data_IF_416835092593
#
_entry.id   IF_416835092593
#
_cell.length_a   1.000
_cell.length_b   1.000
_cell.length_c   1.000
_cell.angle_alpha   90.00
_cell.angle_beta   90.00
_cell.angle_gamma   90.00
#
_symmetry.space_group_name_H-M   'P 1'
#
loop_
_entity.id
_entity.type
_entity.pdbx_description
1 polymer ?
#
# COMPACT_ATOMS: atom_id res chain seq x y z
N UNK A 1 -43.54 51.69 -13.43
CA UNK A 1 -44.09 50.14 -12.89
C UNK A 1 -42.78 49.23 -12.75
N UNK A 2 -42.47 49.62 -11.25
CA UNK A 2 -41.22 48.55 -10.55
C UNK A 2 -41.37 47.35 -10.51
N UNK A 3 -40.45 47.06 -11.85
CA UNK A 3 -40.58 45.40 -12.27
C UNK A 3 -39.69 44.96 -10.90
N UNK A 4 -40.82 43.75 -10.09
CA UNK A 4 -39.75 43.45 -8.46
C UNK A 4 -38.63 42.32 -9.16
N UNK A 5 -37.78 42.78 -9.17
CA UNK A 5 -37.01 41.82 -9.60
C UNK A 5 -37.07 40.70 -8.20
N UNK A 6 -37.68 39.49 -8.18
CA UNK A 6 -37.45 38.49 -8.14
C UNK A 6 -36.31 38.30 -7.32
N UNK A 7 -35.90 38.74 -6.11
CA UNK A 7 -34.09 38.25 -5.82
C UNK A 7 -34.77 37.20 -5.86
N UNK A 8 -33.88 36.30 -6.56
CA UNK A 8 -33.83 34.51 -6.11
C UNK A 8 -33.38 34.63 -4.53
N UNK A 9 -33.98 33.68 -4.26
CA UNK A 9 -33.70 33.03 -2.27
C UNK A 9 -31.81 33.13 -2.54
N UNK A 10 -31.37 33.37 -1.59
CA UNK A 10 -30.16 33.36 -1.48
C UNK A 10 -29.88 32.06 -0.43
N UNK A 11 -29.31 31.20 -0.33
CA UNK A 11 -28.63 30.20 0.50
C UNK A 11 -27.49 30.01 0.97
N UNK A 12 -27.53 29.82 2.38
CA UNK A 12 -25.80 29.93 3.02
C UNK A 12 -25.93 28.53 4.02
N UNK A 13 -24.52 28.31 4.22
CA UNK A 13 -24.50 26.98 5.20
C UNK A 13 -23.29 27.68 6.34
N UNK A 14 -23.27 27.10 7.61
CA UNK A 14 -22.52 27.52 8.31
C UNK A 14 -22.04 26.28 9.40
N UNK A 15 -20.88 25.99 10.00
CA UNK A 15 -20.81 24.65 10.41
C UNK A 15 -21.45 23.17 10.11
N UNK A 16 -22.29 22.80 10.85
CA UNK A 16 -23.34 21.96 10.19
C UNK A 16 -24.86 22.46 9.94
N UNK A 17 -24.91 23.56 9.74
CA UNK A 17 -26.62 24.20 9.45
C UNK A 17 -26.94 24.53 8.18
N UNK A 18 -27.82 24.81 7.56
CA UNK A 18 -28.20 25.18 6.52
C UNK A 18 -29.58 26.11 6.43
N UNK A 19 -29.31 27.40 5.90
CA UNK A 19 -30.07 28.54 5.96
C UNK A 19 -30.25 29.55 4.98
N UNK A 20 -31.63 30.13 5.26
CA UNK A 20 -31.93 31.36 4.22
C UNK A 20 -31.26 32.43 4.42
N UNK A 21 -30.89 32.80 5.74
CA UNK A 21 -30.57 33.86 6.35
C UNK A 21 -29.28 33.98 6.63
N UNK A 22 -28.40 35.09 5.85
CA UNK A 22 -26.95 35.10 6.16
C UNK A 22 -26.01 35.45 7.98
N UNK A 23 -25.43 34.72 8.37
CA UNK A 23 -24.98 35.03 9.45
C UNK A 23 -23.58 35.41 9.11
N UNK A 24 -22.76 36.23 10.02
CA UNK A 24 -21.28 35.76 9.77
C UNK A 24 -20.35 34.35 10.07
N UNK A 25 -19.17 34.51 9.28
CA UNK A 25 -18.51 33.64 8.88
C UNK A 25 -19.49 32.47 7.84
N UNK A 26 -20.98 32.39 7.40
CA UNK A 26 -21.57 31.68 6.61
C UNK A 26 -21.07 31.72 5.47
N UNK A 27 -21.20 30.70 5.07
CA UNK A 27 -20.61 30.71 3.72
C UNK A 27 -22.14 30.65 2.55
N UNK A 28 -22.06 31.34 1.10
CA UNK A 28 -23.21 31.40 0.56
C UNK A 28 -22.96 30.14 -0.43
N UNK A 29 -24.02 29.35 -0.25
CA UNK A 29 -23.89 28.25 -1.42
C UNK A 29 -25.14 28.54 -2.62
N UNK A 30 -25.16 27.80 -3.64
CA UNK A 30 -25.90 26.92 -4.58
C UNK A 30 -27.54 26.14 -4.03
N UNK A 31 -28.12 26.85 -4.53
CA UNK A 31 -29.49 26.14 -4.47
C UNK A 31 -29.55 24.52 -4.76
N UNK A 32 -29.17 24.07 -5.50
CA UNK A 32 -28.54 22.55 -5.69
C UNK A 32 -27.70 22.57 -4.44
N UNK A 33 -26.58 22.76 -4.12
CA UNK A 33 -25.79 22.31 -2.81
C UNK A 33 -26.88 22.58 -1.55
N UNK A 34 -27.69 23.62 -1.52
CA UNK A 34 -28.98 23.66 -0.33
C UNK A 34 -29.31 21.98 -0.23
N UNK A 35 -29.86 22.04 -1.29
CA UNK A 35 -30.94 20.84 -1.36
C UNK A 35 -30.27 19.65 -1.54
N UNK A 36 -28.81 19.06 -1.87
CA UNK A 36 -28.50 18.16 -2.55
C UNK A 36 -27.35 18.15 -0.64
N UNK A 37 -27.19 19.02 0.22
CA UNK A 37 -26.67 19.16 1.86
C UNK A 37 -28.12 18.39 2.47
N UNK A 38 -29.12 19.12 2.58
CA UNK A 38 -30.35 18.65 2.77
C UNK A 38 -31.10 17.83 2.86
N UNK A 39 -31.07 16.84 1.23
CA UNK A 39 -30.93 15.45 1.04
C UNK A 39 -30.63 14.73 2.18
N UNK A 40 -29.06 14.48 1.79
CA UNK A 40 -28.19 14.02 2.70
C UNK A 40 -28.70 14.26 3.80
N UNK A 41 -28.89 15.30 4.88
CA UNK A 41 -29.21 14.68 5.91
C UNK A 41 -30.43 14.38 6.45
N UNK A 42 -32.00 14.65 5.44
CA UNK A 42 -32.60 13.29 5.24
C UNK A 42 -32.88 12.25 5.03
N UNK A 43 -31.21 11.72 4.67
CA UNK A 43 -31.09 10.38 4.94
C UNK A 43 -30.10 10.16 5.68
N UNK A 44 -30.09 10.61 6.79
CA UNK A 44 -29.27 10.45 8.27
C UNK A 44 -27.58 10.97 7.79
N UNK A 45 -27.15 11.44 6.60
CA UNK A 45 -25.69 11.63 6.71
C UNK A 45 -25.48 13.46 6.73
N UNK A 46 -23.84 13.61 7.05
CA UNK A 46 -23.85 15.09 7.61
C UNK A 46 -23.75 15.88 6.53
N UNK A 47 -23.37 16.93 6.32
CA UNK A 47 -23.45 17.76 6.08
C UNK A 47 -22.61 18.92 6.39
N UNK A 48 -21.92 19.81 6.31
CA UNK A 48 -20.86 20.48 7.10
C UNK A 48 -20.40 21.50 6.10
N UNK A 49 -19.65 22.51 6.73
CA UNK A 49 -18.88 23.32 6.40
C UNK A 49 -16.71 23.18 6.61
N UNK A 50 -16.25 23.05 6.03
CA UNK A 50 -14.86 22.84 6.49
C UNK A 50 -13.94 23.86 5.23
N UNK A 51 -13.10 24.22 5.52
CA UNK A 51 -12.21 25.31 4.90
C UNK A 51 -13.01 25.68 3.83
N UNK A 52 -13.87 26.61 4.51
CA UNK A 52 -14.44 27.26 3.33
C UNK A 52 -15.30 27.13 2.67
N UNK A 53 -15.69 25.64 2.25
CA UNK A 53 -16.83 24.63 1.22
C UNK A 53 -17.65 23.93 2.27
N UNK A 54 -18.54 23.97 1.53
CA UNK A 54 -19.68 23.02 2.19
C UNK A 54 -19.45 21.43 1.57
N UNK A 55 -19.13 21.07 2.69
CA UNK A 55 -18.56 18.88 2.15
C UNK A 55 -20.04 18.63 2.78
N UNK A 56 -20.42 17.07 1.61
CA UNK A 56 -21.50 16.18 1.85
C UNK A 56 -20.88 15.21 1.92
N UNK A 57 -20.96 14.28 3.31
CA UNK A 57 -20.34 13.19 3.66
C UNK A 57 -21.37 11.51 3.49
N UNK A 58 -20.78 11.04 2.68
CA UNK A 58 -21.51 10.00 2.36
C UNK A 58 -21.51 8.73 3.39
N UNK A 59 -21.17 8.67 4.03
CA UNK A 59 -20.41 7.87 4.90
C UNK A 59 -20.03 6.00 4.16
N UNK A 60 -19.44 6.68 3.24
CA UNK A 60 -18.88 5.55 2.42
C UNK A 60 -17.51 5.59 2.26
N UNK A 61 -16.26 4.80 2.56
CA UNK A 61 -15.03 5.47 2.72
C UNK A 61 -14.35 4.23 1.93
N UNK A 62 -13.16 5.26 1.16
CA UNK A 62 -12.37 4.52 0.66
C UNK A 62 -11.13 4.71 0.91
N UNK A 63 -10.38 3.79 0.30
CA UNK A 63 -8.63 3.46 0.53
C UNK A 63 -7.81 4.18 -0.17
N UNK A 64 -6.69 4.81 0.14
CA UNK A 64 -6.04 5.95 -1.01
C UNK A 64 -4.77 5.56 -0.60
N UNK A 65 -3.96 5.78 -1.46
CA UNK A 65 -2.52 4.90 -1.15
C UNK A 65 -1.58 6.51 -1.27
N UNK A 66 -0.15 6.69 -0.94
CA UNK A 66 0.31 7.53 -1.35
C UNK A 66 1.53 7.24 -2.04
N UNK A 67 1.48 8.52 -3.42
CA UNK A 67 2.17 7.95 -4.34
C UNK A 67 3.56 7.72 -3.98
N UNK A 68 4.13 7.94 -2.78
CA UNK A 68 5.52 8.23 -2.74
C UNK A 68 6.29 6.62 -1.70
N UNK A 69 5.69 6.66 -0.48
CA UNK A 69 5.74 5.26 0.13
C UNK A 69 4.84 4.45 0.16
N UNK A 70 3.59 4.15 -0.28
CA UNK A 70 2.65 3.63 -0.51
C UNK A 70 1.83 2.82 0.68
N UNK A 71 2.29 4.06 1.87
CA UNK A 71 0.74 4.31 2.63
C UNK A 71 -0.31 4.63 2.67
N UNK A 72 -0.97 3.87 3.58
CA UNK A 72 -2.61 4.03 2.92
C UNK A 72 -3.47 5.06 3.88
N UNK A 73 -4.74 5.80 3.72
CA UNK A 73 -5.35 6.45 4.42
C UNK A 73 -7.00 6.07 3.91
N UNK A 74 -8.32 6.83 4.83
CA UNK A 74 -9.49 6.41 4.21
C UNK A 74 -9.66 7.54 3.84
N UNK A 75 -10.95 8.14 2.76
CA UNK A 75 -11.35 9.52 2.54
C UNK A 75 -12.61 9.05 2.30
N UNK A 76 -13.77 10.34 2.50
CA UNK A 76 -15.01 9.85 1.95
C UNK A 76 -15.21 9.86 0.90
N UNK A 77 -15.86 8.79 -0.05
CA UNK A 77 -16.08 8.58 -1.21
C UNK A 77 -16.03 9.61 -2.38
N UNK A 78 -16.51 10.59 -2.13
CA UNK A 78 -16.98 11.92 -2.87
C UNK A 78 -16.04 12.89 -2.24
N UNK A 79 -14.79 12.94 -1.35
CA UNK A 79 -13.91 13.41 -1.07
C UNK A 79 -12.71 13.90 -2.29
N UNK A 80 -11.99 14.80 -2.03
CA UNK A 80 -10.92 15.23 -3.59
C UNK A 80 -9.78 14.16 -2.81
N UNK A 81 -9.05 13.42 -4.10
CA UNK A 81 -7.99 12.71 -3.35
C UNK A 81 -6.83 14.04 -3.26
N UNK A 82 -5.95 14.29 -2.36
CA UNK A 82 -4.77 15.21 -2.20
C UNK A 82 -4.21 15.04 -2.97
N UNK A 83 -3.39 16.12 -2.93
CA UNK A 83 -1.63 16.10 -3.95
C UNK A 83 -1.22 14.67 -3.63
N UNK A 84 -0.24 13.79 -4.29
CA UNK A 84 0.48 12.98 -3.23
C UNK A 84 0.12 11.81 -3.43
N UNK A 85 -1.13 11.38 -3.63
CA UNK A 85 -1.94 10.43 -3.03
C UNK A 85 -2.94 10.26 -4.71
N UNK A 86 -3.36 8.75 -4.59
CA UNK A 86 -3.72 8.45 -5.66
C UNK A 86 -5.30 7.43 -4.89
N UNK A 87 -6.27 6.73 -5.60
CA UNK A 87 -7.31 5.94 -5.09
C UNK A 87 -6.72 4.52 -6.03
N UNK A 88 -5.72 4.40 -7.12
CA UNK A 88 -5.30 3.05 -7.54
C UNK A 88 -4.57 2.45 -6.80
N UNK A 89 -4.76 1.45 -6.37
CA UNK A 89 -4.00 0.21 -5.45
C UNK A 89 -2.90 -0.40 -6.25
N UNK A 90 -2.04 -0.08 -4.95
CA UNK A 90 -0.45 -0.62 -5.29
C UNK A 90 -0.65 -1.91 -4.92
N UNK A 91 -0.65 -2.60 -5.60
CA UNK A 91 0.00 -4.31 -5.74
C UNK A 91 0.87 -5.22 -5.08
N UNK A 92 1.83 -4.26 -5.29
CA UNK A 92 3.30 -4.75 -4.75
C UNK A 92 3.92 -4.07 -3.83
N UNK A 93 5.13 -4.53 -2.82
CA UNK A 93 5.68 -3.60 -2.56
C UNK A 93 6.81 -2.89 -3.21
N UNK A 94 6.94 -3.61 -4.23
CA UNK A 94 8.10 -2.84 -5.28
C UNK A 94 7.37 -1.60 -6.15
N UNK A 95 5.99 -2.17 -6.33
CA UNK A 95 4.95 -0.83 -7.29
C UNK A 95 6.18 0.83 -7.18
N UNK A 96 6.32 1.45 -7.88
CA UNK A 96 6.62 2.76 -7.91
C UNK A 96 5.78 3.69 -8.60
N UNK A 97 5.08 4.71 -8.37
CA UNK A 97 4.26 5.90 -8.82
C UNK A 97 5.20 6.88 -9.79
N UNK A 98 4.95 6.46 -10.93
CA UNK A 98 5.28 7.04 -12.24
C UNK A 98 4.37 7.41 -13.58
N UNK A 99 4.54 8.26 -13.26
CA UNK A 99 3.79 8.98 -14.86
C UNK A 99 1.96 8.75 -14.28
N UNK A 100 1.48 9.05 -13.02
CA UNK A 100 -0.25 8.57 -12.71
C UNK A 100 -0.22 7.25 -12.83
N UNK A 101 0.80 6.00 -13.24
CA UNK A 101 0.70 4.60 -12.72
C UNK A 101 1.47 4.04 -12.04
N UNK A 102 1.27 2.76 -11.20
CA UNK A 102 2.57 1.94 -10.32
C UNK A 102 2.83 1.29 -11.36
N UNK A 103 4.08 1.57 -11.63
CA UNK A 103 4.87 0.57 -12.38
C UNK A 103 5.36 -0.43 -10.99
N UNK A 104 5.76 -1.63 -11.11
CA UNK A 104 6.70 -2.51 -10.47
C UNK A 104 8.07 -2.37 -11.33
N UNK A 105 8.70 -2.12 -9.86
CA UNK A 105 10.22 -1.83 -10.04
C UNK A 105 10.92 -3.88 -10.09
N UNK A 106 10.57 -4.21 -10.88
CA UNK A 106 11.14 -5.89 -11.16
C UNK A 106 12.53 -6.03 -11.06
N UNK A 107 13.42 -5.24 -10.84
CA UNK A 107 15.36 -5.18 -10.27
C UNK A 107 15.27 -5.01 -9.14
N UNK A 108 14.42 -4.36 -8.51
CA UNK A 108 14.14 -4.05 -6.59
C UNK A 108 12.82 -5.63 -6.43
N UNK A 109 12.65 -6.00 -7.18
CA UNK A 109 11.57 -7.72 -6.70
C UNK A 109 12.83 -8.58 -7.28
N UNK A 110 13.18 -8.53 -8.13
CA UNK A 110 14.08 -9.58 -8.32
C UNK A 110 15.44 -10.07 -7.30
N UNK A 111 16.01 -8.57 -6.72
CA UNK A 111 16.95 -8.83 -5.66
C UNK A 111 16.52 -8.67 -4.28
N UNK A 112 15.24 -8.66 -3.89
CA UNK A 112 14.68 -8.96 -2.77
C UNK A 112 14.13 -10.37 -2.73
N UNK A 113 14.30 -11.25 -4.12
CA UNK A 113 13.47 -12.28 -4.03
C UNK A 113 14.63 -13.09 -4.02
N UNK A 114 15.96 -13.01 -4.88
CA UNK A 114 17.60 -13.83 -5.00
C UNK A 114 17.68 -13.66 -3.31
N UNK A 115 17.83 -12.15 -2.44
CA UNK A 115 18.52 -12.79 -1.18
C UNK A 115 17.65 -13.06 -0.22
N UNK A 116 16.43 -13.39 -0.19
CA UNK A 116 15.58 -14.55 0.38
C UNK A 116 16.66 -15.77 0.36
N UNK A 117 16.28 -15.58 -0.82
CA UNK A 117 17.34 -17.34 -1.23
C UNK A 117 18.50 -17.72 -0.71
N UNK A 118 19.28 -16.72 -1.17
CA UNK A 118 20.55 -16.47 -0.78
C UNK A 118 20.60 -16.83 0.79
N UNK A 119 20.21 -15.84 1.35
CA UNK A 119 20.21 -15.87 3.37
C UNK A 119 19.38 -17.39 3.65
N UNK A 120 18.50 -18.12 2.83
CA UNK A 120 17.64 -19.21 3.20
C UNK A 120 18.86 -20.27 2.92
N UNK A 121 19.78 -20.65 2.14
CA UNK A 121 20.36 -21.11 1.43
C UNK A 121 21.83 -21.41 2.77
N UNK A 122 22.74 -19.93 2.98
CA UNK A 122 23.28 -19.89 3.89
C UNK A 122 23.24 -20.15 5.09
N UNK A 123 22.19 -19.89 5.34
CA UNK A 123 21.89 -20.91 7.01
C UNK A 123 21.33 -22.10 7.17
N UNK A 124 20.93 -22.60 6.10
CA UNK A 124 21.06 -24.05 5.58
C UNK A 124 22.17 -24.88 5.30
N UNK A 125 22.84 -24.22 4.73
CA UNK A 125 24.12 -24.52 4.82
C UNK A 125 25.51 -24.59 5.67
N UNK A 126 25.25 -23.77 6.26
CA UNK A 126 25.78 -23.13 7.93
C UNK A 126 25.40 -24.31 8.95
N UNK A 127 23.72 -24.87 8.77
CA UNK A 127 23.37 -25.37 10.15
C UNK A 127 23.07 -27.14 9.58
N UNK A 128 23.37 -27.64 8.56
CA UNK A 128 23.38 -28.99 7.99
C UNK A 128 24.63 -29.30 7.18
N UNK A 129 25.15 -28.27 6.39
CA UNK A 129 26.54 -29.15 5.93
C UNK A 129 27.73 -28.76 6.36
N UNK A 130 27.67 -27.37 6.77
CA UNK A 130 29.08 -26.73 7.61
C UNK A 130 29.71 -28.11 8.45
N UNK A 131 28.58 -28.22 9.11
CA UNK A 131 29.15 -29.55 10.50
C UNK A 131 29.49 -31.16 10.07
N UNK A 132 28.88 -31.23 8.78
CA UNK A 132 29.20 -32.38 8.23
C UNK A 132 31.02 -32.39 7.44
N UNK A 133 31.02 -31.02 7.18
CA UNK A 133 32.11 -31.22 6.32
C UNK A 133 33.38 -30.74 7.14
N UNK A 134 33.03 -30.05 8.47
CA UNK A 134 33.66 -29.90 9.47
C UNK A 134 34.23 -31.48 10.21
N UNK A 135 33.00 -32.26 10.71
CA UNK A 135 33.43 -33.54 11.11
C UNK A 135 34.52 -34.70 10.25
N UNK A 136 34.32 -34.43 9.26
CA UNK A 136 34.85 -35.65 8.06
C UNK A 136 35.69 -35.14 8.21
N UNK A 137 36.59 -33.37 8.01
CA UNK A 137 37.93 -33.01 8.00
C UNK A 137 38.54 -33.64 9.08
N UNK A 138 38.12 -33.74 11.16
CA UNK A 138 38.25 -34.37 12.28
C UNK A 138 38.43 -35.87 11.95
N UNK A 139 37.66 -36.57 10.87
CA UNK A 139 37.79 -37.89 10.94
C UNK A 139 38.97 -38.22 9.89
N UNK A 140 39.68 -36.90 9.25
CA UNK A 140 40.49 -37.74 8.39
C UNK A 140 41.84 -37.45 9.08
N UNK A 141 42.09 -36.37 10.27
CA UNK A 141 42.65 -35.88 11.11
C UNK A 141 42.95 -37.57 11.96
N UNK A 142 42.23 -38.38 12.09
CA UNK A 142 41.89 -39.23 13.26
C UNK A 142 42.33 -40.37 12.26
N UNK A 143 42.71 -40.58 10.95
CA UNK A 143 42.72 -41.73 10.04
C UNK A 143 41.52 -42.37 9.93
N UNK A 144 40.53 -42.12 10.08
CA UNK A 144 39.30 -42.52 9.58
C UNK A 144 38.60 -42.23 8.43
N UNK A 145 39.50 -42.47 7.21
CA UNK A 145 39.12 -42.47 5.59
C UNK A 145 37.53 -42.57 5.38
N UNK A 146 37.30 -43.92 5.69
CA UNK A 146 35.60 -44.26 4.93
C UNK A 146 34.39 -43.77 5.57
N UNK A 147 34.94 -43.35 7.22
CA UNK A 147 34.05 -42.42 7.82
C UNK A 147 33.78 -40.84 7.38
N UNK A 148 34.89 -40.21 7.09
CA UNK A 148 35.31 -39.07 6.23
C UNK A 148 34.12 -39.12 5.19
N UNK A 149 34.09 -40.03 4.19
CA UNK A 149 33.95 -39.64 2.54
C UNK A 149 32.35 -40.17 2.83
N UNK A 150 32.02 -41.06 3.94
CA UNK A 150 30.49 -40.58 3.71
C UNK A 150 29.61 -39.47 4.47
N UNK A 151 30.75 -38.72 5.39
CA UNK A 151 30.08 -37.39 5.93
C UNK A 151 29.63 -36.87 4.65
N UNK A 152 31.20 -36.80 3.63
CA UNK A 152 30.95 -35.97 2.76
C UNK A 152 30.14 -36.12 1.92
N UNK A 153 29.39 -37.71 1.46
CA UNK A 153 28.52 -37.77 0.88
C UNK A 153 27.23 -37.34 1.23
N UNK A 154 26.91 -37.50 2.52
CA UNK A 154 25.96 -36.87 3.24
C UNK A 154 25.72 -35.17 2.97
N UNK A 155 27.19 -34.62 3.42
CA UNK A 155 27.02 -32.96 2.90
C UNK A 155 27.09 -32.58 1.24
N UNK A 156 27.43 -33.69 0.13
CA UNK A 156 26.93 -33.27 -1.10
C UNK A 156 25.28 -33.31 -1.44
N UNK A 157 24.82 -34.30 -0.58
CA UNK A 157 23.09 -34.87 -0.71
C UNK A 157 22.58 -33.44 -0.14
N UNK A 158 22.86 -33.07 0.65
CA UNK A 158 22.43 -32.23 1.33
C UNK A 158 22.50 -30.75 1.26
N UNK A 159 23.37 -30.28 0.63
CA UNK A 159 23.75 -29.06 -0.43
C UNK A 159 22.79 -29.17 -1.49
N UNK A 160 22.85 -30.01 -2.59
CA UNK A 160 21.69 -30.55 -3.31
C UNK A 160 20.34 -30.37 -3.34
N UNK A 161 19.69 -31.32 -2.15
CA UNK A 161 18.56 -30.88 -2.10
C UNK A 161 17.95 -29.22 -1.69
N UNK A 162 19.04 -28.85 -0.97
CA UNK A 162 18.86 -27.50 -0.09
C UNK A 162 18.50 -26.38 -1.94
N UNK A 163 19.59 -26.87 -2.78
CA UNK A 163 19.30 -26.19 -3.87
C UNK A 163 18.28 -26.65 -4.79
N UNK A 164 17.75 -27.59 -4.96
CA UNK A 164 16.44 -27.96 -5.26
C UNK A 164 15.58 -27.36 -4.87
N UNK A 165 15.19 -27.59 -3.68
CA UNK A 165 13.87 -26.89 -2.53
C UNK A 165 13.58 -25.59 -3.02
N UNK A 166 15.08 -25.06 -3.14
CA UNK A 166 15.54 -23.82 -2.93
C UNK A 166 16.04 -23.37 -4.45
N UNK A 167 15.57 -23.20 -5.44
CA UNK A 167 15.92 -22.36 -6.68
C UNK A 167 16.24 -20.88 -6.74
N UNK A 168 17.62 -20.45 -7.49
CA UNK A 168 17.58 -19.27 -7.92
C UNK A 168 15.99 -19.01 -8.32
N UNK A 169 15.58 -17.37 -7.91
CA UNK A 169 15.04 -16.61 -8.88
C UNK A 169 15.68 -16.51 -10.33
N UNK A 170 14.86 -16.48 -11.37
CA UNK A 170 15.09 -15.94 -12.76
C UNK A 170 15.32 -14.45 -12.74
N UNK A 171 16.68 -14.51 -13.32
CA UNK A 171 16.86 -13.00 -13.32
C UNK A 171 16.10 -12.46 -14.56
N UNK A 172 15.53 -10.97 -14.41
CA UNK A 172 14.32 -10.80 -15.77
C UNK A 172 14.65 -10.39 -17.02
N UNK A 173 16.62 -10.06 -16.91
CA UNK A 173 16.85 -9.16 -17.87
C UNK A 173 18.03 -9.99 -18.74
N UNK A 174 18.03 -12.01 -18.47
CA UNK A 174 18.63 -13.00 -18.95
C UNK A 174 18.31 -13.50 -20.58
#
# INVERSE_FOLDING_TARGET
MDNPETLLPKFFAFEDTLMLEHVEDAIEITEQQYNDALAAKMAGRQAFVRDGELVIFYGVMRQIWNCEDGSTKEIDEQELIPEGWTDKERKTAFDRWIDGEWVTDVSAKYIAEFDQVDNLRRHMYFTMVDPLVSEANIKRLQGKEAEAIELERQAIAAREKIQLDHPWSVNPEA
#
